data_IF_648764923758
#
_entry.id   IF_648764923758
#
_cell.length_a   1.000
_cell.length_b   1.000
_cell.length_c   1.000
_cell.angle_alpha   90.00
_cell.angle_beta   90.00
_cell.angle_gamma   90.00
#
_symmetry.space_group_name_H-M   'P 1'
#
loop_
_entity.id
_entity.type
_entity.pdbx_description
1 polymer ?
#
# COMPACT_ATOMS: atom_id res chain seq x y z
N UNK A 1 -14.31 -12.89 -9.62
CA UNK A 1 -13.58 -12.63 -9.38
C UNK A 1 -13.70 -12.01 -8.01
N UNK A 2 -12.97 -12.18 -6.47
CA UNK A 2 -13.12 -11.35 -5.29
C UNK A 2 -11.93 -10.48 -5.46
N UNK A 3 -13.00 -9.08 -5.59
CA UNK A 3 -12.07 -8.05 -5.89
C UNK A 3 -11.32 -7.32 -4.81
N UNK A 4 -11.71 -7.33 -3.19
CA UNK A 4 -10.57 -7.91 -2.41
C UNK A 4 -9.29 -7.83 -2.50
N UNK A 5 -9.43 -9.65 -3.03
CA UNK A 5 -8.09 -10.68 -3.02
C UNK A 5 -7.40 -9.73 -4.27
N UNK A 6 -8.06 -9.12 -5.17
CA UNK A 6 -7.52 -8.72 -6.67
C UNK A 6 -6.80 -7.06 -5.72
N UNK A 7 -7.86 -6.74 -5.03
CA UNK A 7 -6.93 -5.05 -4.80
C UNK A 7 -6.06 -5.35 -3.89
N UNK A 8 -5.63 -6.52 -2.98
CA UNK A 8 -4.10 -6.93 -2.46
C UNK A 8 -2.93 -7.06 -3.29
N UNK A 9 -3.30 -7.90 -4.49
CA UNK A 9 -2.56 -8.25 -5.47
C UNK A 9 -1.81 -6.65 -5.71
N UNK A 10 -3.18 -5.96 -6.36
CA UNK A 10 -2.46 -4.77 -7.00
C UNK A 10 -1.98 -3.82 -5.77
N UNK A 11 -1.87 -3.97 -4.57
CA UNK A 11 -1.17 -2.74 -3.56
C UNK A 11 0.05 -3.07 -3.44
N UNK A 12 0.38 -3.92 -4.18
CA UNK A 12 2.31 -4.39 -4.18
C UNK A 12 2.91 -3.39 -5.11
N UNK A 13 1.65 -3.11 -6.09
CA UNK A 13 2.55 -2.50 -7.21
C UNK A 13 3.02 -0.93 -6.74
N UNK A 14 3.85 -0.26 -7.77
CA UNK A 14 3.59 1.37 -7.94
C UNK A 14 4.29 1.85 -5.98
N UNK A 15 5.07 0.91 -5.44
CA UNK A 15 5.09 1.41 -3.88
C UNK A 15 5.52 2.67 -3.50
N UNK A 16 6.06 3.59 -4.06
CA UNK A 16 6.46 4.86 -3.62
C UNK A 16 5.19 5.99 -4.59
N UNK A 17 3.97 5.72 -5.22
CA UNK A 17 2.63 5.74 -6.05
C UNK A 17 2.05 6.32 -4.63
N UNK A 18 1.00 6.99 -4.87
CA UNK A 18 -0.05 7.39 -4.00
C UNK A 18 -1.03 6.02 -4.38
N UNK A 19 -2.20 5.75 -3.18
CA UNK A 19 -2.91 4.51 -3.38
C UNK A 19 -4.35 4.92 -4.39
N UNK A 20 -4.39 6.26 -4.89
CA UNK A 20 -5.49 6.83 -5.95
C UNK A 20 -4.98 6.57 -6.95
N UNK A 21 -3.36 6.51 -7.57
CA UNK A 21 -3.14 6.10 -8.96
C UNK A 21 -3.42 4.64 -9.62
N UNK A 22 -3.73 4.86 -10.51
CA UNK A 22 -3.40 3.62 -11.46
C UNK A 22 -2.93 2.53 -11.33
N UNK A 23 -3.11 1.19 -11.78
CA UNK A 23 -2.54 -0.03 -11.48
C UNK A 23 -2.79 -0.83 -12.78
N UNK A 24 -2.17 -2.15 -12.60
CA UNK A 24 -2.36 -3.15 -13.52
C UNK A 24 -2.31 -2.66 -15.16
N UNK A 25 -0.99 -1.91 -15.09
CA UNK A 25 -0.87 -0.93 -16.43
C UNK A 25 -1.69 0.10 -16.63
N UNK A 26 -2.21 0.81 -15.78
CA UNK A 26 -3.26 1.95 -15.88
C UNK A 26 -4.31 1.42 -16.36
N UNK A 27 -5.22 0.31 -15.92
CA UNK A 27 -6.44 -0.41 -16.89
C UNK A 27 -7.17 0.03 -15.45
N UNK A 28 -6.62 -0.23 -14.09
CA UNK A 28 -7.00 -0.42 -12.98
C UNK A 28 -7.09 1.11 -11.64
N UNK A 29 -8.21 1.14 -11.16
CA UNK A 29 -8.26 2.32 -9.69
C UNK A 29 -8.74 1.76 -8.67
N UNK A 30 -7.95 2.45 -7.85
CA UNK A 30 -9.64 1.95 -6.56
C UNK A 30 -10.28 3.39 -6.74
N UNK A 31 -11.40 3.27 -5.77
CA UNK A 31 -12.86 3.84 -6.22
C UNK A 31 -12.66 4.47 -4.06
N UNK A 32 -11.70 5.06 -3.89
CA UNK A 32 -11.36 5.66 -2.41
C UNK A 32 -12.37 6.43 -1.66
N UNK A 33 -12.37 6.16 -0.58
CA UNK A 33 -13.39 6.97 0.28
C UNK A 33 -12.64 8.50 0.76
N UNK A 34 -13.30 8.89 0.65
CA UNK A 34 -12.35 10.63 1.17
C UNK A 34 -11.32 10.87 2.13
N UNK A 35 -12.11 9.36 3.33
CA UNK A 35 -11.18 10.13 4.62
C UNK A 35 -9.92 9.26 3.99
N UNK A 36 -9.73 8.59 2.88
CA UNK A 36 -8.52 7.88 2.50
C UNK A 36 -7.06 9.10 1.81
N UNK A 37 -7.64 10.02 1.96
CA UNK A 37 -6.53 11.00 0.72
C UNK A 37 -5.68 11.77 2.08
N UNK A 38 -4.53 11.85 1.86
CA UNK A 38 -4.11 12.65 3.05
C UNK A 38 -3.97 13.68 3.32
N UNK A 39 -3.64 14.90 3.76
CA UNK A 39 -4.09 16.20 3.88
C UNK A 39 -3.24 16.78 3.02
N UNK A 40 -2.50 16.45 2.07
CA UNK A 40 -1.91 16.89 0.94
C UNK A 40 -3.06 16.98 -0.50
N UNK A 41 -3.73 16.00 -0.37
CA UNK A 41 -4.61 15.46 -1.47
C UNK A 41 -5.98 15.73 -0.65
N UNK A 42 -6.41 16.00 0.10
CA UNK A 42 -7.71 15.87 0.76
C UNK A 42 -8.93 17.81 0.32
N UNK A 43 -7.74 18.76 -0.44
CA UNK A 43 -8.85 19.67 -0.70
C UNK A 43 -8.80 19.87 -2.49
N UNK A 44 -8.49 18.66 -2.87
CA UNK A 44 -8.22 18.28 -4.31
C UNK A 44 -9.08 16.72 -4.66
N UNK A 45 -9.26 16.05 -3.61
CA UNK A 45 -9.79 14.17 -3.62
C UNK A 45 -10.30 14.47 -5.27
N UNK A 46 -11.56 15.15 -5.06
CA UNK A 46 -12.43 14.48 -6.34
C UNK A 46 -11.27 14.94 -7.45
N UNK A 47 -10.57 16.35 -7.73
CA UNK A 47 -9.88 16.16 -9.29
C UNK A 47 -8.57 15.28 -9.47
N UNK A 48 -8.00 14.78 -8.15
CA UNK A 48 -7.08 13.67 -8.52
C UNK A 48 -7.76 12.44 -8.79
N UNK A 49 -8.97 11.82 -8.06
CA UNK A 49 -10.07 11.09 -8.48
C UNK A 49 -10.20 11.00 -9.80
N UNK A 50 -11.14 11.87 -10.52
CA UNK A 50 -11.05 11.78 -11.65
C UNK A 50 -10.23 11.80 -12.74
N UNK A 51 -9.07 12.80 -12.66
CA UNK A 51 -7.60 12.44 -13.19
C UNK A 51 -7.44 11.25 -13.38
N UNK A 52 -7.18 10.20 -12.42
CA UNK A 52 -6.63 8.84 -12.82
C UNK A 52 -7.53 7.73 -13.02
N UNK A 53 -9.12 8.23 -12.89
CA UNK A 53 -10.07 7.19 -13.28
C UNK A 53 -10.69 7.61 -14.83
N UNK A 54 -10.29 8.47 -15.85
CA UNK A 54 -9.91 8.81 -17.10
C UNK A 54 -9.61 7.37 -17.26
N UNK A 55 -10.82 6.70 -18.22
CA UNK A 55 -10.67 5.66 -19.40
C UNK A 55 -9.74 4.28 -19.02
N UNK A 56 -10.10 4.20 -17.33
CA UNK A 56 -9.82 2.62 -16.58
C UNK A 56 -10.87 1.66 -17.47
N UNK A 57 -10.29 1.18 -17.00
CA UNK A 57 -11.09 -0.56 -17.60
C UNK A 57 -11.85 -1.02 -16.44
N UNK A 58 -11.57 -0.91 -15.35
CA UNK A 58 -11.70 -1.63 -13.77
C UNK A 58 -11.96 -0.79 -12.76
N UNK A 59 -12.49 -0.56 -11.65
CA UNK A 59 -12.74 0.59 -10.75
C UNK A 59 -13.35 -0.78 -9.58
N UNK A 60 -11.92 -0.60 -8.58
CA UNK A 60 -12.36 -1.41 -7.14
C UNK A 60 -12.57 -0.76 -5.64
N UNK A 61 -13.82 -0.85 -6.09
CA UNK A 61 -14.48 0.36 -4.48
C UNK A 61 -13.84 -0.19 -3.34
N UNK A 62 -13.35 0.75 -2.48
CA UNK A 62 -13.02 0.13 -1.39
C UNK A 62 -14.12 0.59 -0.38
N UNK A 63 -14.25 0.07 1.00
CA UNK A 63 -14.74 0.50 1.66
C UNK A 63 -13.95 1.29 3.24
N UNK A 64 -14.98 2.24 3.88
CA UNK A 64 -14.57 3.10 4.82
C UNK A 64 -14.45 2.08 6.03
N UNK A 65 -13.70 2.23 6.43
CA UNK A 65 -12.80 1.67 7.76
C UNK A 65 -13.92 1.71 8.92
N UNK A 66 -13.88 0.32 9.49
CA UNK A 66 -14.94 0.64 10.99
C UNK A 66 -14.62 1.76 12.17
N UNK A 67 -12.64 1.66 12.04
CA UNK A 67 -12.25 2.53 12.96
C UNK A 67 -11.09 2.57 12.21
N UNK A 68 -10.43 3.95 12.33
CA UNK A 68 -9.75 4.94 12.10
C UNK A 68 -8.19 4.49 12.73
N UNK A 69 -7.29 3.92 12.39
CA UNK A 69 -6.05 3.32 13.73
C UNK A 69 -5.45 4.42 13.70
N UNK A 70 -5.22 4.53 15.13
CA UNK A 70 -3.87 5.66 15.36
C UNK A 70 -2.05 5.01 14.64
N UNK A 71 -1.78 5.64 14.15
CA UNK A 71 -0.57 5.79 13.50
C UNK A 71 0.71 6.21 14.10
N UNK A 72 0.62 6.85 15.19
CA UNK A 72 1.74 7.33 16.02
C UNK A 72 2.52 6.73 16.05
N UNK A 73 2.50 5.31 16.16
CA UNK A 73 3.82 3.93 16.78
C UNK A 73 4.73 4.32 15.15
N UNK A 74 4.37 4.38 14.00
CA UNK A 74 5.14 4.45 12.87
C UNK A 74 5.13 5.63 12.30
N UNK A 75 4.99 6.95 12.84
CA UNK A 75 5.53 8.15 12.58
C UNK A 75 7.20 8.28 13.02
N UNK A 76 7.50 7.26 14.11
CA UNK A 76 8.74 7.52 14.33
C UNK A 76 9.56 7.02 13.13
N UNK A 77 9.46 6.89 11.95
CA UNK A 77 10.39 6.13 10.96
C UNK A 77 9.24 7.06 9.75
N UNK A 78 10.27 8.11 9.16
CA UNK A 78 9.65 9.04 8.34
C UNK A 78 9.94 8.47 6.75
N UNK A 79 8.63 8.62 6.10
CA UNK A 79 8.63 8.27 4.80
C UNK A 79 9.68 8.04 3.88
N UNK A 80 10.53 9.16 3.83
CA UNK A 80 11.97 8.87 3.32
C UNK A 80 13.56 7.87 3.67
N UNK A 81 13.22 7.91 5.42
CA UNK A 81 13.88 6.89 5.64
C UNK A 81 14.00 5.61 5.31
N UNK A 82 15.55 5.41 5.39
CA UNK A 82 15.88 3.82 5.19
C UNK A 82 15.29 2.61 6.38
N UNK A 83 14.34 1.66 5.89
CA UNK A 83 14.22 0.57 6.92
C UNK A 83 15.07 -0.80 6.62
N UNK A 84 14.94 -1.62 7.90
CA UNK A 84 16.14 -2.22 7.91
C UNK A 84 15.58 -3.02 9.56
N UNK A 85 15.41 -4.61 9.11
CA UNK A 85 15.14 -5.27 10.21
C UNK A 85 15.89 -5.45 11.03
N UNK A 86 17.44 -5.51 11.01
CA UNK A 86 18.12 -5.29 11.80
C UNK A 86 18.33 -4.50 12.92
N UNK A 87 17.27 -3.27 12.63
CA UNK A 87 17.32 -2.45 14.01
C UNK A 87 16.23 -2.91 14.63
N UNK A 88 16.59 -3.29 15.78
CA UNK A 88 15.14 -3.10 16.69
C UNK A 88 14.44 -2.42 16.97
N UNK A 89 14.30 -0.81 16.94
CA UNK A 89 12.81 -0.10 16.58
C UNK A 89 12.51 -0.12 15.46
N UNK A 90 12.45 -0.51 14.49
CA UNK A 90 12.47 -0.54 13.48
C UNK A 90 11.37 -2.01 12.97
N UNK A 91 11.86 -2.95 13.97
CA UNK A 91 11.09 -4.40 13.97
C UNK A 91 10.77 -4.05 14.96
N UNK A 92 9.87 -3.30 16.18
CA UNK A 92 8.97 -3.07 16.81
C UNK A 92 8.00 -2.63 16.10
N UNK A 93 8.08 -1.29 15.09
CA UNK A 93 7.46 -0.48 14.42
C UNK A 93 6.61 -1.33 13.75
N UNK A 94 7.26 -2.02 12.90
CA UNK A 94 6.79 -3.52 11.52
C UNK A 94 6.00 -3.99 12.58
N UNK A 95 6.45 -4.61 13.40
CA UNK A 95 5.71 -5.68 14.21
C UNK A 95 4.41 -5.03 14.58
N UNK A 96 4.41 -3.80 14.93
CA UNK A 96 2.73 -3.40 15.22
C UNK A 96 2.06 -2.97 13.84
N UNK A 97 2.73 -2.70 12.52
CA UNK A 97 1.86 -2.78 11.64
C UNK A 97 1.39 -3.85 11.55
N UNK A 98 2.49 -5.02 11.23
CA UNK A 98 1.56 -6.32 11.03
C UNK A 98 0.86 -6.89 11.68
N UNK A 99 0.84 -6.56 13.42
CA UNK A 99 -0.48 -6.82 14.43
C UNK A 99 -1.31 -6.42 13.87
N UNK A 100 -1.84 -5.04 13.14
CA UNK A 100 -2.82 -4.07 13.08
C UNK A 100 -3.79 -4.88 11.86
N UNK A 101 -2.67 -5.38 10.75
CA UNK A 101 -3.20 -5.97 9.73
C UNK A 101 -3.22 -7.57 9.88
N UNK A 102 -2.66 -7.97 10.80
CA UNK A 102 -3.49 -9.65 11.48
C UNK A 102 -4.97 -9.32 12.20
N UNK A 103 -4.97 -8.21 13.28
CA UNK A 103 -6.21 -7.94 13.78
C UNK A 103 -7.38 -7.59 13.37
N UNK A 104 -7.33 -7.50 11.52
CA UNK A 104 -8.02 -6.58 10.83
C UNK A 104 -9.53 -7.99 10.83
N UNK A 105 -10.64 -7.34 11.21
CA UNK A 105 -11.64 -8.56 11.18
C UNK A 105 -12.17 -9.35 10.49
N UNK A 106 -11.90 -9.06 9.35
CA UNK A 106 -12.13 -9.54 7.73
C UNK A 106 -11.16 -8.73 6.51
N UNK A 107 -11.52 -9.59 5.39
CA UNK A 107 -10.50 -8.83 4.41
C UNK A 107 -10.58 -7.91 3.59
N UNK A 108 -12.24 -7.38 3.69
CA UNK A 108 -12.37 -6.57 3.32
C UNK A 108 -12.03 -5.30 4.78
N UNK A 109 -11.27 -5.43 5.61
CA UNK A 109 -11.14 -4.20 6.52
C UNK A 109 -9.22 -4.26 6.35
N UNK A 110 -9.25 -5.85 6.11
CA UNK A 110 -7.98 -5.77 5.71
C UNK A 110 -7.12 -5.03 4.34
N UNK A 111 -7.66 -5.25 3.69
CA UNK A 111 -7.63 -4.40 2.50
C UNK A 111 -8.27 -2.92 2.76
N UNK A 112 -9.44 -2.27 3.51
CA UNK A 112 -9.27 -0.88 3.41
C UNK A 112 -7.84 -0.53 4.41
N UNK A 113 -7.54 -0.66 5.39
CA UNK A 113 -6.04 -0.23 6.48
C UNK A 113 -5.26 -0.45 5.20
N UNK A 114 -4.65 -1.69 4.55
CA UNK A 114 -3.91 -1.63 4.00
C UNK A 114 -3.83 -0.52 2.80
N UNK A 115 -4.63 -0.17 1.87
CA UNK A 115 -5.06 1.14 1.50
C UNK A 115 -4.47 2.62 1.94
N UNK A 116 -5.30 2.23 3.40
CA UNK A 116 -5.25 3.43 3.99
C UNK A 116 -3.76 4.30 4.60
N UNK A 117 -2.93 2.57 4.84
CA UNK A 117 -1.47 2.95 5.78
C UNK A 117 -0.75 3.07 4.39
N UNK A 118 -0.55 2.73 3.46
CA UNK A 118 0.00 3.17 2.02
C UNK A 118 0.81 4.08 1.89
N UNK A 119 0.29 5.27 2.24
CA UNK A 119 0.29 6.46 1.69
C UNK A 119 0.79 7.34 2.92
N UNK A 120 0.86 6.67 4.29
CA UNK A 120 0.82 7.25 5.73
C UNK A 120 2.18 7.05 6.34
N UNK A 121 2.82 5.47 6.17
CA UNK A 121 4.17 5.37 6.80
C UNK A 121 4.87 4.79 5.43
N UNK A 122 6.39 4.79 5.85
CA UNK A 122 7.58 4.53 5.37
C UNK A 122 6.83 3.12 4.43
N UNK A 123 7.37 3.34 2.94
CA UNK A 123 6.60 2.61 2.10
C UNK A 123 7.60 0.78 2.24
N UNK A 124 8.41 0.95 2.36
CA UNK A 124 9.48 0.00 2.37
C UNK A 124 8.98 -1.00 3.46
N UNK A 125 8.90 -0.16 4.60
CA UNK A 125 7.98 -0.97 5.58
C UNK A 125 6.73 -1.39 5.69
N UNK A 126 5.91 -0.61 5.09
CA UNK A 126 4.26 -1.07 4.55
C UNK A 126 4.40 -2.09 3.58
N UNK A 127 5.15 -2.54 2.45
CA UNK A 127 5.30 -3.63 1.87
C UNK A 127 6.26 -4.80 2.78
N UNK A 128 7.08 -4.38 3.60
CA UNK A 128 7.32 -5.83 4.43
C UNK A 128 5.87 -6.22 5.33
N UNK A 129 5.97 -5.22 6.12
CA UNK A 129 4.49 -5.83 6.94
C UNK A 129 3.31 -5.77 6.06
N UNK A 130 2.64 -5.53 4.92
CA UNK A 130 2.22 -5.86 4.72
C UNK A 130 1.96 -7.95 3.96
N UNK A 131 3.65 -8.09 3.16
CA UNK A 131 3.80 -9.00 2.44
C UNK A 131 3.60 -10.39 3.85
N UNK A 132 3.97 -9.87 5.33
CA UNK A 132 4.15 -10.49 6.24
C UNK A 132 2.63 -10.67 6.46
N UNK A 133 1.82 -10.32 6.54
CA UNK A 133 0.21 -10.25 6.82
C UNK A 133 -0.32 -10.96 5.70
N UNK A 134 -0.05 -10.66 4.86
CA UNK A 134 -0.90 -11.61 3.56
C UNK A 134 -0.15 -13.08 3.14
N UNK A 135 0.88 -13.06 3.68
CA UNK A 135 1.08 -14.60 3.48
C UNK A 135 0.61 -15.48 5.43
N UNK A 136 0.20 -15.04 6.05
CA UNK A 136 0.10 -15.33 7.19
C UNK A 136 -1.74 -15.36 7.40
N UNK A 137 -2.39 -14.67 6.94
CA UNK A 137 -3.88 -14.67 7.08
C UNK A 137 -4.50 -15.22 6.29
N UNK A 138 -5.52 -16.01 7.12
CA UNK A 138 -5.98 -17.85 6.00
C UNK A 138 -6.87 -17.12 4.75
N UNK A 139 -7.41 -15.85 5.06
CA UNK A 139 -8.38 -15.24 4.08
C UNK A 139 -7.56 -14.57 3.23
N UNK A 140 -6.25 -14.69 2.41
CA UNK A 140 -5.48 -13.87 1.73
C UNK A 140 -4.53 -14.72 1.16
N UNK A 141 -4.50 -15.99 1.48
CA UNK A 141 -2.95 -17.05 1.10
C UNK A 141 -2.77 -17.06 -0.48
N UNK A 142 -4.41 -16.97 -1.18
CA UNK A 142 -4.13 -16.57 -2.60
C UNK A 142 -3.44 -15.50 -3.41
N UNK A 143 -3.28 -14.57 -2.68
CA UNK A 143 -2.85 -13.00 -3.46
C UNK A 143 -0.97 -13.72 -3.30
N UNK A 144 -1.06 -13.89 -4.80
CA UNK A 144 0.55 -13.68 -5.45
C UNK A 144 1.49 -12.75 -4.20
N UNK A 145 2.22 -12.87 -3.61
CA UNK A 145 3.40 -11.98 -3.16
C UNK A 145 4.36 -11.90 -4.36
N UNK A 146 4.74 -10.90 -4.75
CA UNK A 146 5.97 -10.82 -5.90
C UNK A 146 6.92 -10.66 -5.26
N UNK A 147 8.52 -10.85 -6.03
CA UNK A 147 9.39 -11.01 -5.55
C UNK A 147 10.09 -9.50 -5.10
N UNK A 148 10.31 -9.10 -4.27
CA UNK A 148 10.98 -7.95 -3.52
C UNK A 148 11.90 -6.82 -4.85
N UNK A 149 12.47 -7.97 -5.97
CA UNK A 149 13.63 -6.79 -6.31
C UNK A 149 12.40 -6.76 -7.65
N UNK A 150 11.24 -6.77 -8.21
CA UNK A 150 10.30 -6.38 -8.40
C UNK A 150 9.47 -5.22 -8.29
N UNK A 151 9.14 -5.42 -6.72
CA UNK A 151 8.96 -3.84 -6.11
C UNK A 151 9.71 -3.07 -5.67
N UNK A 152 10.73 -3.26 -5.31
CA UNK A 152 12.06 -2.27 -4.86
C UNK A 152 13.57 -2.41 -5.72
N UNK A 153 13.39 -2.70 -7.21
CA UNK A 153 14.88 -2.87 -7.91
C UNK A 153 15.76 -2.04 -7.75
N UNK A 154 15.32 -0.51 -7.42
CA UNK A 154 16.76 0.25 -7.05
C UNK A 154 17.66 -0.50 -5.84
N UNK A 155 17.64 -1.34 -5.19
CA UNK A 155 18.07 -2.49 -4.00
C UNK A 155 18.70 -3.15 -4.90
N UNK A 156 18.80 -3.99 -6.01
CA UNK A 156 19.41 -5.23 -6.46
C UNK A 156 19.96 -4.51 -7.98
N UNK A 157 19.66 -3.49 -8.54
CA UNK A 157 19.82 -3.09 -9.90
C UNK A 157 20.72 -1.87 -9.79
N UNK A 158 21.65 -1.68 -10.33
CA UNK A 158 22.46 -0.32 -9.98
C UNK A 158 21.71 0.87 -11.08
N UNK A 159 22.05 1.92 -9.88
CA UNK A 159 21.21 2.91 -10.44
C UNK A 159 21.41 3.77 -11.66
N UNK A 160 22.90 3.82 -12.30
CA UNK A 160 22.83 4.05 -13.93
C UNK A 160 21.60 3.27 -14.74
N UNK A 161 21.21 2.34 -14.66
CA UNK A 161 20.48 1.65 -15.32
C UNK A 161 19.21 1.97 -15.37
N UNK A 162 18.45 3.07 -14.60
CA UNK A 162 17.00 3.62 -14.38
C UNK A 162 17.38 4.97 -14.76
N UNK A 163 18.95 5.71 -15.37
CA UNK A 163 18.72 6.95 -16.35
C UNK A 163 18.59 6.66 -17.77
N UNK A 164 18.11 5.75 -18.03
CA UNK A 164 17.78 5.41 -19.78
C UNK A 164 16.85 6.57 -20.64
N UNK A 165 17.52 7.74 -20.54
CA UNK A 165 17.17 8.61 -21.84
C UNK A 165 15.95 9.53 -21.70
N UNK A 166 15.67 10.71 -21.26
CA UNK A 166 14.72 11.46 -21.53
C UNK A 166 14.98 11.85 -23.23
#
# INVERSE_FOLDING_TARGET
MNTDLKALELLFQRPLEPVFTTRDNGKTVFDLPDSFYTDRYRNNSVEVATRFSQNVETRIPLRELTSVPNLDFAAKLGRKDQFSLFNTRHREIAGKLIQLYLDAPNLQQFVALAAYTKDRVNPVMFQYSYAVAVAHRPDSRTVPIPNISQIFPGNFIEPSAFLVSA
#
